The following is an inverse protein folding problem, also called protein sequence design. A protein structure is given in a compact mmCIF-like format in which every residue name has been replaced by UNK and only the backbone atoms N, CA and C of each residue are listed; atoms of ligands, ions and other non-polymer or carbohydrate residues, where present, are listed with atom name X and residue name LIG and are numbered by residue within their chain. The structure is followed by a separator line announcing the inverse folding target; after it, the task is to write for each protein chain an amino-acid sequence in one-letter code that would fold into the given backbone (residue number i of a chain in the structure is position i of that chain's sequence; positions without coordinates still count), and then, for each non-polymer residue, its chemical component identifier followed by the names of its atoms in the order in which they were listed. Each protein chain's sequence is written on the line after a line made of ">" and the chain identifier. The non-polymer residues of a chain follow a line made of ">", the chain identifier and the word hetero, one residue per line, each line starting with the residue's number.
data_IF_256590632124
#
_entry.id   IF_256590632124
#
_cell.length_a   1.000
_cell.length_b   1.000
_cell.length_c   1.000
_cell.angle_alpha   90.00
_cell.angle_beta   90.00
_cell.angle_gamma   90.00
#
_symmetry.space_group_name_H-M   'P 1'
#
loop_
_entity.id
_entity.type
_entity.pdbx_description
1 polymer ?
#
# COMPACT_ATOMS: atom_id res chain seq x y z
N UNK A 1 -5.34 18.97 13.90
CA UNK A 1 -5.85 17.74 13.86
C UNK A 1 -6.68 17.41 12.90
N UNK A 2 -7.83 18.08 12.48
CA UNK A 2 -8.14 17.37 11.12
C UNK A 2 -7.56 17.45 9.86
N UNK A 3 -6.54 18.39 9.68
CA UNK A 3 -5.90 18.17 8.14
C UNK A 3 -4.94 16.95 8.14
N UNK A 4 -4.03 16.72 9.51
CA UNK A 4 -3.74 15.02 9.88
C UNK A 4 -4.22 14.26 9.36
N UNK A 5 -5.38 13.84 10.01
CA UNK A 5 -6.56 12.54 9.49
C UNK A 5 -7.07 12.85 8.04
N UNK A 6 -7.11 13.93 7.57
CA UNK A 6 -7.58 14.06 5.89
C UNK A 6 -6.56 13.42 5.28
N UNK A 7 -5.69 14.11 5.18
CA UNK A 7 -4.25 13.40 4.80
C UNK A 7 -4.08 12.06 5.14
N UNK A 8 -4.18 11.57 6.15
CA UNK A 8 -4.37 9.66 6.96
C UNK A 8 -5.01 9.11 5.46
N UNK A 9 -6.24 9.46 5.99
CA UNK A 9 -7.26 8.92 4.55
C UNK A 9 -7.28 9.06 3.62
N UNK A 10 -6.72 10.13 2.88
CA UNK A 10 -6.05 10.21 1.52
C UNK A 10 -5.14 9.33 0.98
N UNK A 11 -3.88 9.20 1.65
CA UNK A 11 -2.80 8.67 1.82
C UNK A 11 -3.09 7.00 1.73
N UNK A 12 -4.21 6.73 2.65
CA UNK A 12 -4.96 5.36 2.13
C UNK A 12 -5.06 4.90 0.78
N UNK A 13 -6.44 6.11 0.74
CA UNK A 13 -7.27 5.90 -0.57
C UNK A 13 -6.30 5.91 -1.91
N UNK A 14 -5.00 6.29 -1.68
CA UNK A 14 -4.56 6.27 -2.93
C UNK A 14 -3.26 4.86 -3.04
N UNK A 15 -3.33 4.44 -1.60
CA UNK A 15 -2.47 2.88 -1.57
C UNK A 15 -4.15 1.97 -2.38
N UNK A 16 -4.77 2.14 -1.85
CA UNK A 16 -6.02 1.41 -2.27
C UNK A 16 -6.35 1.40 -3.62
N UNK A 17 -6.44 2.71 -4.31
CA UNK A 17 -5.90 3.14 -5.74
C UNK A 17 -5.28 1.90 -6.55
N UNK A 18 -3.99 1.81 -6.04
CA UNK A 18 -2.49 1.27 -6.44
C UNK A 18 -2.67 -0.38 -6.37
N UNK A 19 -3.20 -0.66 -5.07
CA UNK A 19 -3.85 -2.09 -5.00
C UNK A 19 -4.24 -2.66 -6.43
N UNK A 20 -5.53 -1.71 -6.14
CA UNK A 20 -6.72 -2.30 -7.24
C UNK A 20 -5.79 -2.48 -9.30
N UNK A 21 -4.88 -1.47 -8.84
CA UNK A 21 -4.43 -1.24 -10.40
C UNK A 21 -3.27 -2.36 -10.61
N UNK A 22 -2.83 -3.10 -9.59
CA UNK A 22 -1.83 -4.06 -9.63
C UNK A 22 -2.54 -5.67 -9.78
N UNK A 23 -3.92 -5.50 -9.64
CA UNK A 23 -4.79 -6.36 -9.11
C UNK A 23 -4.53 -7.90 -8.86
N UNK A 24 -3.05 -8.56 -8.96
CA UNK A 24 -2.89 -9.45 -8.34
C UNK A 24 -1.76 -9.36 -7.10
N UNK A 25 -1.79 -10.12 -5.69
CA UNK A 25 -0.86 -9.98 -4.29
C UNK A 25 0.63 -10.01 -4.92
N UNK A 26 0.95 -11.12 -6.33
CA UNK A 26 2.31 -10.88 -6.82
C UNK A 26 3.24 -9.68 -7.43
N UNK A 27 2.06 -9.02 -7.89
CA UNK A 27 2.81 -7.36 -7.99
C UNK A 27 2.84 -6.65 -7.20
N UNK A 28 2.56 -6.87 -5.85
CA UNK A 28 2.81 -6.06 -4.43
C UNK A 28 3.82 -7.00 -4.22
N UNK A 29 4.27 -7.99 -3.99
CA UNK A 29 5.23 -8.64 -3.50
C UNK A 29 6.50 -8.49 -4.44
N UNK A 30 6.77 -8.13 -5.79
CA UNK A 30 7.48 -8.02 -7.08
C UNK A 30 8.02 -6.65 -5.91
N UNK A 31 6.75 -5.39 -5.83
CA UNK A 31 7.40 -4.22 -5.72
C UNK A 31 8.41 -4.14 -4.15
N UNK A 32 7.60 -5.21 -3.35
CA UNK A 32 8.47 -5.36 -2.27
C UNK A 32 9.88 -5.67 -2.37
N UNK A 33 9.99 -6.33 -2.99
CA UNK A 33 11.34 -7.13 -3.39
C UNK A 33 12.18 -6.00 -4.26
N UNK A 34 11.51 -5.38 -4.95
CA UNK A 34 12.40 -4.24 -5.87
C UNK A 34 12.69 -3.05 -4.57
N UNK A 35 12.52 -3.16 -3.67
CA UNK A 35 12.57 -2.10 -2.37
C UNK A 35 13.38 -2.60 -1.50
N UNK A 36 13.65 -4.14 -1.58
CA UNK A 36 14.79 -4.65 -0.84
C UNK A 36 14.93 -5.57 0.23
N UNK A 37 12.86 -5.40 0.19
CA UNK A 37 12.14 -6.28 1.40
C UNK A 37 11.96 -7.61 0.82
N UNK A 38 12.26 -8.48 2.29
CA UNK A 38 12.61 -10.36 1.87
C UNK A 38 10.83 -11.01 2.51
N UNK A 39 11.18 -11.84 1.78
CA UNK A 39 9.64 -12.84 2.10
C UNK A 39 10.05 -13.35 3.31
N UNK A 40 9.00 -13.91 4.11
CA UNK A 40 7.42 -14.34 3.15
C UNK A 40 6.62 -13.15 3.40
N UNK A 41 5.75 -12.82 2.40
CA UNK A 41 4.83 -11.74 2.20
C UNK A 41 3.46 -12.83 2.36
N UNK A 42 2.69 -12.20 3.13
CA UNK A 42 0.92 -12.76 3.16
C UNK A 42 0.67 -12.33 1.69
N UNK A 43 -0.07 -12.93 1.13
CA UNK A 43 -1.42 -12.80 0.18
C UNK A 43 -2.39 -12.00 0.52
N UNK A 44 -2.56 -10.97 0.56
CA UNK A 44 -3.64 -9.97 0.77
C UNK A 44 -4.67 -9.73 -0.62
N UNK A 45 -6.16 -9.22 0.01
CA UNK A 45 -7.03 -9.26 -0.92
C UNK A 45 -6.77 -7.69 -2.03
N UNK A 46 -6.44 -7.41 -2.95
CA UNK A 46 -5.67 -6.54 -3.24
C UNK A 46 -7.45 -5.28 -3.77
N UNK A 47 -8.58 -5.76 -4.02
CA UNK A 47 -9.24 -5.03 -3.56
C UNK A 47 -10.12 -4.42 -2.91
N UNK A 48 -9.87 -4.63 -1.67
CA UNK A 48 -10.35 -4.13 -0.63
C UNK A 48 -9.74 -3.25 0.46
N UNK A 49 -10.98 -2.54 0.46
CA UNK A 49 -10.19 -1.25 1.93
C UNK A 49 -9.46 -1.36 3.06
N UNK A 50 -9.80 -2.61 3.96
CA UNK A 50 -8.80 -2.74 4.81
C UNK A 50 -8.17 -2.86 4.60
N UNK A 51 -7.33 -4.19 3.67
CA UNK A 51 -5.77 -4.54 3.42
C UNK A 51 -4.90 -2.81 2.82
N UNK A 52 -5.33 -1.82 2.02
CA UNK A 52 -4.49 -0.53 2.25
C UNK A 52 -4.16 -0.06 3.07
N UNK A 53 -4.71 -0.68 4.64
CA UNK A 53 -3.99 -0.32 5.54
C UNK A 53 -3.00 -1.34 6.17
N UNK A 54 -2.85 -2.29 5.44
CA UNK A 54 -1.92 -3.14 5.80
C UNK A 54 -0.28 -2.82 6.09
N UNK A 55 0.57 -3.96 7.09
CA UNK A 55 2.48 -3.03 6.71
C UNK A 55 2.04 -3.26 5.26
N UNK A 56 2.14 -4.22 4.70
CA UNK A 56 2.64 -4.48 2.75
C UNK A 56 1.97 -3.51 2.51
N UNK A 57 0.93 -2.98 2.34
CA UNK A 57 0.41 -2.01 1.49
C UNK A 57 1.58 -0.61 1.82
N UNK A 58 1.55 -0.24 3.20
CA UNK A 58 2.34 0.65 3.75
C UNK A 58 3.81 0.89 3.11
N UNK A 59 4.30 -0.38 3.46
CA UNK A 59 5.87 -0.54 2.98
C UNK A 59 6.22 -0.35 1.27
N UNK A 60 5.11 -1.02 0.31
CA UNK A 60 5.33 -1.16 -1.09
C UNK A 60 5.35 0.75 -1.21
N UNK A 61 4.01 1.40 -0.90
CA UNK A 61 3.85 2.46 -0.62
C UNK A 61 4.13 3.63 -0.07
N UNK A 62 4.98 3.81 0.85
CA UNK A 62 5.41 4.83 2.09
C UNK A 62 5.30 6.23 2.20
N UNK A 63 5.01 6.83 3.34
CA UNK A 63 4.38 8.66 3.15
C UNK A 63 4.96 9.12 2.09
N UNK A 64 6.24 8.94 2.14
CA UNK A 64 7.41 9.85 1.46
C UNK A 64 7.20 9.56 -0.17
N UNK A 65 6.99 8.25 -0.62
CA UNK A 65 6.40 8.37 -2.06
C UNK A 65 5.13 8.98 -2.46
N UNK A 66 3.72 9.18 -1.24
CA UNK A 66 2.73 9.54 -1.50
C UNK A 66 3.48 11.22 -1.99
N UNK A 67 4.72 11.58 -1.81
CA UNK A 67 4.78 13.28 -1.37
C UNK A 67 5.21 13.73 -2.31
N UNK A 68 6.45 13.18 -2.51
CA UNK A 68 7.19 13.11 -3.66
C UNK A 68 6.49 12.88 -5.20
#
# INVERSE_FOLDING_TARGET
>A
RVLKQVMSWLRRRLRCIQLKQWKKPSRLHRRLKQLGYQPPFRHIRMQSWRNAASPLASLALPNTYLHN
#
